data_IF_946138635069
#
_entry.id   IF_946138635069
#
_cell.length_a   1.000
_cell.length_b   1.000
_cell.length_c   1.000
_cell.angle_alpha   90.00
_cell.angle_beta   90.00
_cell.angle_gamma   90.00
#
_symmetry.space_group_name_H-M   'P 1'
#
loop_
_entity.id
_entity.type
_entity.pdbx_description
1 polymer ?
#
# COMPACT_ATOMS: atom_id res chain seq x y z
N UNK A 1 -15.72 -24.86 -39.21
CA UNK A 1 -14.79 -25.13 -37.94
C UNK A 1 -13.25 -24.87 -38.51
N UNK A 2 -12.98 -24.36 -39.30
CA UNK A 2 -11.67 -24.52 -39.66
C UNK A 2 -11.12 -23.06 -39.33
N UNK A 3 -12.33 -22.16 -39.64
CA UNK A 3 -12.02 -20.31 -39.23
C UNK A 3 -11.90 -20.37 -38.31
N UNK A 4 -12.81 -20.92 -37.27
CA UNK A 4 -12.90 -20.57 -35.73
C UNK A 4 -12.00 -20.94 -35.11
N UNK A 5 -11.43 -22.24 -35.40
CA UNK A 5 -10.14 -22.41 -34.99
C UNK A 5 -8.98 -21.45 -34.85
N UNK A 6 -8.66 -21.09 -36.28
CA UNK A 6 -7.35 -20.57 -36.52
C UNK A 6 -7.64 -18.84 -36.30
N UNK A 7 -9.05 -18.48 -35.83
CA UNK A 7 -8.88 -17.15 -34.71
C UNK A 7 -8.92 -17.32 -33.49
N UNK A 8 -9.20 -18.57 -32.77
CA UNK A 8 -9.09 -18.83 -31.80
C UNK A 8 -7.59 -18.87 -31.59
N UNK A 9 -7.30 -19.73 -32.19
CA UNK A 9 -5.69 -19.58 -32.08
C UNK A 9 -4.51 -18.22 -32.16
N UNK A 10 -5.20 -17.74 -33.06
CA UNK A 10 -4.25 -15.99 -33.58
C UNK A 10 -4.46 -15.74 -31.99
N UNK A 11 -5.57 -15.53 -31.42
CA UNK A 11 -6.16 -14.81 -30.65
C UNK A 11 -5.44 -15.14 -28.92
N UNK A 12 -5.51 -16.82 -28.89
CA UNK A 12 -4.64 -17.48 -28.19
C UNK A 12 -3.21 -17.03 -27.83
N UNK A 13 -2.24 -17.01 -29.41
CA UNK A 13 -0.64 -16.81 -29.17
C UNK A 13 -0.95 -14.94 -29.56
N UNK A 14 -1.89 -14.61 -29.30
CA UNK A 14 -1.61 -13.18 -28.89
C UNK A 14 -0.44 -12.85 -27.95
N UNK A 15 0.53 -11.45 -27.94
CA UNK A 15 0.96 -10.96 -27.06
C UNK A 15 0.28 -10.83 -25.79
N UNK A 16 -0.67 -10.09 -25.70
CA UNK A 16 -1.39 -9.87 -24.81
C UNK A 16 -1.75 -10.80 -23.27
N UNK A 17 -2.42 -11.54 -24.88
CA UNK A 17 -2.62 -13.20 -23.47
C UNK A 17 -1.64 -14.01 -23.03
N UNK A 18 -0.41 -14.32 -24.06
CA UNK A 18 0.46 -14.99 -23.89
C UNK A 18 1.53 -14.25 -21.95
N UNK A 19 1.57 -12.94 -22.43
CA UNK A 19 1.84 -12.17 -21.05
C UNK A 19 0.52 -12.35 -20.26
N UNK A 20 -0.27 -12.29 -19.87
CA UNK A 20 -1.09 -12.36 -19.31
C UNK A 20 -1.22 -14.04 -18.55
N UNK A 21 -0.85 -15.10 -19.28
CA UNK A 21 -0.82 -16.06 -18.72
C UNK A 21 0.32 -16.23 -18.33
N UNK A 22 1.03 -16.01 -18.64
CA UNK A 22 2.88 -15.43 -18.26
C UNK A 22 2.54 -15.42 -16.58
N UNK A 23 2.13 -14.20 -16.34
CA UNK A 23 1.91 -13.65 -14.87
C UNK A 23 0.90 -14.00 -14.19
N UNK A 24 0.07 -14.96 -14.79
CA UNK A 24 -0.72 -16.15 -13.55
C UNK A 24 0.00 -17.50 -13.44
N UNK A 25 1.01 -17.57 -14.12
CA UNK A 25 1.91 -18.88 -13.94
C UNK A 25 3.05 -18.72 -13.41
N UNK A 26 3.66 -17.25 -13.33
CA UNK A 26 5.02 -17.09 -12.72
C UNK A 26 5.49 -15.89 -11.69
N UNK A 27 4.49 -15.18 -11.99
CA UNK A 27 4.32 -13.79 -10.95
C UNK A 27 3.32 -13.77 -10.01
N UNK A 28 3.26 -14.71 -9.28
CA UNK A 28 2.27 -15.01 -8.28
C UNK A 28 2.31 -13.47 -7.33
N UNK A 29 3.63 -13.02 -6.64
CA UNK A 29 3.39 -11.96 -6.07
C UNK A 29 2.94 -10.69 -6.55
N UNK A 30 3.13 -10.62 -7.27
CA UNK A 30 2.59 -8.84 -8.37
C UNK A 30 1.15 -9.62 -8.69
N UNK A 31 0.57 -10.46 -8.83
CA UNK A 31 -0.74 -11.06 -8.91
C UNK A 31 -1.25 -10.72 -7.51
N UNK A 32 -0.94 -11.71 -6.72
CA UNK A 32 -1.53 -11.54 -5.18
C UNK A 32 -1.71 -9.33 -5.04
N UNK A 33 -0.40 -8.89 -5.44
CA UNK A 33 -0.54 -7.49 -5.03
C UNK A 33 -1.70 -6.85 -5.89
N UNK A 34 -2.26 -7.20 -7.11
CA UNK A 34 -3.39 -6.71 -7.74
C UNK A 34 -4.82 -7.14 -7.31
N UNK A 35 -4.57 -8.37 -6.67
CA UNK A 35 -5.86 -9.10 -6.08
C UNK A 35 -6.30 -8.76 -4.84
N UNK A 36 -5.02 -8.14 -4.24
CA UNK A 36 -5.59 -7.01 -2.85
C UNK A 36 -5.81 -5.78 -3.24
N UNK A 37 -5.86 -5.50 -3.95
CA UNK A 37 -6.31 -3.80 -4.64
C UNK A 37 -7.41 -4.37 -5.18
N UNK A 38 -7.98 -5.25 -5.80
CA UNK A 38 -8.94 -5.61 -6.56
C UNK A 38 -10.23 -5.79 -5.12
N UNK A 39 -9.40 -6.12 -4.01
CA UNK A 39 -10.03 -6.97 -3.01
C UNK A 39 -10.45 -5.49 -1.82
N UNK A 40 -9.68 -4.38 -1.57
CA UNK A 40 -10.16 -3.43 -1.16
C UNK A 40 -10.96 -2.56 -1.73
N UNK A 41 -10.86 -2.35 -3.06
CA UNK A 41 -11.96 -1.42 -3.91
C UNK A 41 -13.33 -2.24 -3.77
N UNK A 42 -13.23 -3.43 -3.80
CA UNK A 42 -14.67 -4.18 -4.14
C UNK A 42 -15.42 -4.52 -2.54
N UNK A 43 -14.74 -4.23 -1.43
CA UNK A 43 -15.15 -4.32 -0.20
C UNK A 43 -15.05 -6.30 0.23
N UNK A 44 -14.57 -6.74 -0.69
CA UNK A 44 -13.56 -8.05 -0.11
C UNK A 44 -12.88 -7.90 0.96
N UNK A 45 -11.75 -7.02 1.14
CA UNK A 45 -11.01 -7.00 2.13
C UNK A 45 -11.41 -5.87 2.70
N UNK A 46 -11.47 -5.65 4.44
CA UNK A 46 -11.31 -4.83 5.23
C UNK A 46 -12.84 -3.75 5.03
N UNK A 47 -13.38 -4.43 4.20
CA UNK A 47 -14.91 -3.73 4.56
C UNK A 47 -15.33 -3.01 5.62
N UNK A 48 -15.29 -3.97 6.94
CA UNK A 48 -15.80 -3.37 8.22
C UNK A 48 -14.88 -2.29 8.98
N UNK A 49 -13.56 -2.39 8.66
CA UNK A 49 -12.09 -1.59 8.96
C UNK A 49 -12.15 0.20 8.18
N UNK A 50 -13.45 -0.13 6.90
CA UNK A 50 -13.18 1.22 6.24
C UNK A 50 -12.86 1.39 5.38
N UNK A 51 -11.90 0.07 4.67
CA UNK A 51 -10.69 0.15 3.44
C UNK A 51 -11.52 0.85 2.10
N UNK A 52 -12.48 -0.08 1.85
CA UNK A 52 -12.77 0.56 0.42
C UNK A 52 -12.81 2.33 0.20
N UNK A 53 -13.20 2.43 1.26
CA UNK A 53 -13.88 3.72 1.35
C UNK A 53 -12.89 4.95 1.38
N UNK A 54 -11.17 4.75 1.82
CA UNK A 54 -10.20 5.40 1.39
C UNK A 54 -9.95 5.32 0.10
N UNK A 55 -10.28 4.44 -1.15
CA UNK A 55 -10.00 4.43 -2.07
C UNK A 55 -11.27 5.24 -3.01
N UNK A 56 -12.62 4.88 -2.49
CA UNK A 56 -13.27 5.43 -3.46
C UNK A 56 -14.13 7.04 -2.95
N UNK A 57 -13.30 7.48 -1.51
CA UNK A 57 -13.73 8.99 -1.36
C UNK A 57 -12.18 9.23 -0.71
N UNK A 58 -11.53 8.92 -0.88
CA UNK A 58 -9.91 9.94 -0.45
C UNK A 58 -9.82 10.61 -0.24
N UNK A 59 -9.37 11.31 1.25
CA UNK A 59 -9.76 12.92 1.82
C UNK A 59 -8.19 12.95 1.68
N UNK A 60 -7.95 13.95 1.34
CA UNK A 60 -6.95 15.08 1.05
C UNK A 60 -6.99 16.25 2.02
N UNK A 61 -6.02 16.78 2.64
CA UNK A 61 -6.81 17.87 3.55
C UNK A 61 -7.92 18.24 3.85
N UNK A 62 -8.01 17.49 4.51
CA UNK A 62 -9.71 17.34 4.99
C UNK A 62 -10.42 17.60 3.86
N UNK A 63 -10.47 17.39 2.74
CA UNK A 63 -11.28 17.35 1.59
C UNK A 63 -11.17 16.26 0.67
N UNK A 64 -12.19 16.28 0.26
CA UNK A 64 -12.93 14.95 -1.00
C UNK A 64 -12.86 15.75 -2.29
N UNK A 65 -11.54 16.22 -3.21
CA UNK A 65 -11.90 17.16 -4.07
C UNK A 65 -10.86 16.46 -5.33
N UNK A 66 -11.12 17.28 -6.63
CA UNK A 66 -10.10 17.01 -7.78
C UNK A 66 -8.74 17.02 -7.49
N UNK A 67 -8.38 17.43 -6.28
CA UNK A 67 -6.56 17.51 -5.77
C UNK A 67 -6.38 15.78 -5.23
N UNK A 68 -7.72 14.85 -4.42
CA UNK A 68 -7.22 14.05 -3.60
C UNK A 68 -7.68 12.92 -4.78
N UNK A 69 -8.33 12.98 -5.82
CA UNK A 69 -8.64 11.99 -6.72
C UNK A 69 -7.47 12.26 -7.93
N UNK A 70 -7.09 13.47 -8.37
CA UNK A 70 -5.67 13.13 -8.65
C UNK A 70 -4.58 12.35 -8.39
N UNK A 71 -4.44 12.81 -6.78
CA UNK A 71 -2.66 11.86 -5.98
C UNK A 71 -3.49 10.35 -6.45
N UNK A 72 -4.76 10.10 -6.24
CA UNK A 72 -4.95 8.69 -6.48
C UNK A 72 -4.25 8.19 -8.13
N UNK A 73 -5.02 9.01 -9.04
CA UNK A 73 -5.10 9.10 -10.28
C UNK A 73 -3.18 8.66 -10.38
N UNK A 74 -2.14 9.54 -9.72
CA UNK A 74 -1.29 9.67 -10.06
C UNK A 74 -0.21 8.48 -9.18
N UNK A 75 -0.86 7.44 -8.45
CA UNK A 75 -0.35 6.47 -7.47
C UNK A 75 -0.84 5.13 -8.11
N UNK A 76 -2.22 5.05 -8.95
CA UNK A 76 -2.72 3.81 -10.24
C UNK A 76 -1.62 3.54 -11.10
N UNK A 77 -1.64 4.92 -11.68
CA UNK A 77 -0.68 5.21 -13.11
C UNK A 77 0.81 4.60 -12.30
N UNK A 78 1.39 4.98 -11.37
CA UNK A 78 2.87 5.02 -10.52
C UNK A 78 2.61 3.50 -10.64
N UNK A 79 1.69 2.92 -10.11
CA UNK A 79 1.53 0.77 -9.63
C UNK A 79 1.55 0.18 -10.94
N UNK A 80 1.28 0.66 -11.95
CA UNK A 80 0.63 0.21 -13.59
C UNK A 80 2.19 0.07 -14.25
N UNK A 81 3.14 1.60 -13.65
CA UNK A 81 4.26 1.27 -14.35
C UNK A 81 5.11 0.63 -13.53
N UNK A 82 5.28 0.56 -12.30
CA UNK A 82 6.31 -0.22 -11.54
C UNK A 82 5.95 -1.87 -11.55
N UNK A 83 4.53 -2.21 -12.05
CA UNK A 83 4.04 -3.30 -12.34
C UNK A 83 4.84 -3.71 -13.63
N UNK A 84 4.48 -2.59 -14.44
CA UNK A 84 5.13 -3.47 -15.54
C UNK A 84 6.64 -3.31 -16.17
N UNK A 85 7.46 -2.91 -15.22
CA UNK A 85 9.39 -2.37 -15.18
C UNK A 85 9.46 -3.87 -15.05
N UNK A 86 8.83 -4.27 -13.20
CA UNK A 86 9.30 -5.88 -12.57
C UNK A 86 8.87 -6.93 -13.62
N UNK A 87 7.38 -6.81 -14.32
CA UNK A 87 7.21 -8.05 -15.45
C UNK A 87 8.29 -7.99 -16.30
N UNK A 88 9.03 -6.83 -16.99
CA UNK A 88 9.78 -6.66 -17.87
C UNK A 88 11.05 -7.04 -17.53
N UNK A 89 11.54 -6.74 -16.18
CA UNK A 89 12.83 -7.26 -15.66
C UNK A 89 12.52 -8.85 -15.46
N UNK A 90 11.50 -9.10 -15.70
CA UNK A 90 11.46 -10.92 -14.66
C UNK A 90 11.37 -11.88 -16.04
N UNK A 91 10.31 -11.44 -17.12
CA UNK A 91 9.92 -12.35 -17.54
C UNK A 91 10.39 -12.11 -19.53
N UNK A 92 10.86 -10.29 -19.42
CA UNK A 92 10.89 -9.75 -20.88
C UNK A 92 12.11 -10.73 -21.94
N UNK A 93 12.97 -11.67 -21.40
CA UNK A 93 14.11 -12.47 -21.81
C UNK A 93 13.01 -13.62 -22.52
N UNK A 94 12.19 -13.85 -21.89
CA UNK A 94 11.28 -15.07 -22.38
C UNK A 94 10.50 -14.81 -24.27
N UNK A 95 10.32 -13.43 -24.28
CA UNK A 95 9.99 -13.00 -24.91
C UNK A 95 10.77 -11.80 -26.35
N UNK A 96 12.08 -13.25 -26.47
CA UNK A 96 13.64 -12.37 -27.56
C UNK A 96 12.31 -11.06 -28.25
N UNK A 97 11.78 -11.56 -29.00
CA UNK A 97 11.26 -10.73 -30.21
C UNK A 97 11.02 -9.53 -29.62
N UNK A 98 10.85 -8.98 -28.26
CA UNK A 98 10.41 -7.99 -27.99
C UNK A 98 11.46 -6.57 -28.15
N UNK A 99 13.16 -7.58 -28.18
CA UNK A 99 13.98 -6.40 -27.93
C UNK A 99 14.36 -5.98 -29.35
N UNK A 100 13.91 -6.99 -30.20
CA UNK A 100 14.02 -6.04 -31.92
C UNK A 100 12.96 -5.13 -32.09
N UNK A 101 11.95 -4.78 -31.19
CA UNK A 101 10.85 -3.94 -31.77
C UNK A 101 11.81 -2.27 -31.22
N UNK A 102 11.02 -1.73 -31.91
CA UNK A 102 11.44 0.19 -31.58
C UNK A 102 10.45 0.45 -30.13
N UNK A 103 11.51 0.93 -29.17
CA UNK A 103 10.56 1.32 -28.11
C UNK A 103 10.25 -0.29 -27.43
N UNK A 104 11.16 -1.09 -26.65
CA UNK A 104 10.61 -2.92 -26.10
C UNK A 104 9.40 -1.96 -25.14
N UNK A 105 10.58 -1.50 -24.20
CA UNK A 105 9.60 -1.38 -22.84
C UNK A 105 8.08 -1.17 -23.05
N UNK A 106 7.81 0.01 -23.75
CA UNK A 106 6.36 0.61 -23.91
C UNK A 106 5.87 -0.01 -25.17
N UNK A 107 6.45 -1.27 -25.87
CA UNK A 107 5.57 -2.16 -26.86
C UNK A 107 5.03 -3.13 -25.70
N UNK A 108 6.28 -3.60 -24.75
CA UNK A 108 5.38 -4.36 -23.49
C UNK A 108 4.89 -4.46 -23.05
N UNK A 109 4.71 -3.10 -21.93
CA UNK A 109 3.71 -2.40 -21.23
C UNK A 109 2.32 -2.53 -21.82
N UNK A 110 2.66 -2.30 -23.26
CA UNK A 110 0.98 -1.98 -23.80
C UNK A 110 0.36 -3.24 -24.10
N UNK A 111 1.33 -4.07 -23.93
CA UNK A 111 0.65 -5.21 -24.28
C UNK A 111 0.14 -6.35 -23.35
N UNK A 112 1.01 -5.55 -22.10
CA UNK A 112 0.86 -5.71 -20.47
C UNK A 112 -0.10 -5.92 -19.62
N UNK A 113 -0.84 -4.44 -20.66
CA UNK A 113 -1.96 -3.55 -19.84
C UNK A 113 -3.72 -4.32 -19.42
N UNK A 114 -3.54 -5.72 -19.64
CA UNK A 114 -5.01 -6.38 -19.84
C UNK A 114 -5.50 -6.63 -17.87
N UNK A 115 -4.37 -6.48 -17.13
CA UNK A 115 -4.95 -6.51 -15.07
C UNK A 115 -5.20 -5.13 -14.96
N UNK A 116 -4.33 -4.30 -15.29
CA UNK A 116 -4.41 -2.91 -15.17
C UNK A 116 -5.65 -1.91 -15.42
N UNK A 117 -5.96 -2.20 -16.65
CA UNK A 117 -6.81 -2.12 -17.44
C UNK A 117 -8.34 -2.43 -16.85
N UNK A 118 -8.55 -3.74 -16.69
CA UNK A 118 -9.19 -4.38 -15.71
C UNK A 118 -9.45 -3.30 -14.47
N UNK A 119 -8.72 -3.46 -13.75
CA UNK A 119 -8.56 -2.59 -12.11
C UNK A 119 -9.25 -1.67 -12.14
N UNK A 120 -8.57 -0.53 -13.28
CA UNK A 120 -9.06 0.62 -13.50
C UNK A 120 -10.78 0.89 -13.98
N UNK A 121 -11.16 -0.08 -14.85
CA UNK A 121 -12.60 -0.30 -15.24
C UNK A 121 -13.52 -0.72 -13.94
N UNK A 122 -13.16 -1.48 -13.17
CA UNK A 122 -13.61 -2.26 -11.59
C UNK A 122 -13.41 -0.85 -11.00
N UNK A 123 -12.59 0.04 -10.72
CA UNK A 123 -12.21 0.68 -9.54
C UNK A 123 -13.21 2.11 -10.29
N UNK A 124 -13.43 2.47 -11.45
CA UNK A 124 -14.27 3.78 -11.99
C UNK A 124 -15.76 3.49 -11.47
N UNK A 125 -16.39 1.69 -11.88
CA UNK A 125 -17.51 1.06 -11.47
C UNK A 125 -18.16 1.40 -10.13
N UNK A 126 -17.03 1.10 -9.06
CA UNK A 126 -16.96 1.49 -7.50
C UNK A 126 -17.12 2.99 -7.06
N UNK A 127 -16.44 3.26 -8.07
CA UNK A 127 -16.22 4.98 -7.73
C UNK A 127 -17.39 5.63 -7.78
N UNK A 128 -17.88 5.56 -9.07
CA UNK A 128 -19.12 6.35 -9.92
C UNK A 128 -20.23 5.65 -8.77
N UNK A 129 -20.27 4.28 -8.54
CA UNK A 129 -21.57 3.65 -7.61
C UNK A 129 -21.50 4.37 -6.30
N UNK A 130 -20.41 4.26 -6.00
CA UNK A 130 -20.13 4.81 -4.13
C UNK A 130 -20.34 6.20 -4.18
N UNK A 131 -20.14 7.02 -5.20
CA UNK A 131 -20.38 8.82 -4.84
C UNK A 131 -21.86 9.10 -5.39
N UNK A 132 -22.41 8.10 -6.47
CA UNK A 132 -23.95 8.25 -6.31
C UNK A 132 -24.61 7.85 -5.31
N UNK A 133 -24.36 6.94 -4.68
CA UNK A 133 -25.49 6.35 -4.07
C UNK A 133 -25.37 6.65 -2.37
N UNK A 134 -24.15 6.49 -2.16
CA UNK A 134 -23.67 6.71 -0.55
C UNK A 134 -23.04 8.45 -0.16
N UNK A 135 -22.77 8.71 -1.17
CA UNK A 135 -22.08 10.61 -1.16
C UNK A 135 -23.58 11.48 -1.63
N UNK A 136 -24.12 10.85 -2.24
CA UNK A 136 -24.97 11.74 -3.15
C UNK A 136 -24.25 12.80 -3.67
N UNK A 137 -22.98 12.64 -4.23
CA UNK A 137 -22.31 13.55 -5.26
C UNK A 137 -23.27 14.18 -6.50
N UNK A 138 -23.19 15.37 -6.40
CA UNK A 138 -24.07 16.23 -7.53
C UNK A 138 -22.92 15.60 -9.29
N UNK A 139 -23.83 15.29 -10.11
CA UNK A 139 -23.17 15.26 -11.67
C UNK A 139 -21.76 16.24 -12.17
N UNK A 140 -21.81 17.21 -12.08
CA UNK A 140 -20.54 18.23 -11.75
C UNK A 140 -19.68 18.15 -10.96
N UNK A 141 -19.35 17.77 -9.73
CA UNK A 141 -18.81 17.66 -8.51
C UNK A 141 -17.94 16.07 -8.63
N UNK A 142 -18.47 15.40 -9.40
CA UNK A 142 -18.04 13.46 -9.75
C UNK A 142 -17.41 13.78 -10.86
N UNK A 143 -18.08 14.84 -12.01
CA UNK A 143 -17.00 14.74 -13.41
C UNK A 143 -16.01 15.82 -13.02
N UNK A 144 -15.62 16.49 -11.90
CA UNK A 144 -14.34 16.83 -11.55
C UNK A 144 -13.39 15.93 -10.89
N UNK A 145 -14.19 15.18 -10.32
CA UNK A 145 -13.43 14.01 -9.61
C UNK A 145 -12.93 13.18 -10.62
N UNK A 146 -13.64 12.48 -11.45
CA UNK A 146 -12.71 11.97 -12.47
C UNK A 146 -11.87 12.27 -13.51
N UNK A 147 -11.94 13.49 -13.40
CA UNK A 147 -11.68 14.55 -14.04
C UNK A 147 -9.85 14.42 -13.82
N UNK A 148 -9.87 14.83 -12.33
CA UNK A 148 -8.89 14.58 -11.15
C UNK A 148 -8.13 13.69 -11.77
N UNK A 149 -8.75 12.51 -11.26
CA UNK A 149 -8.18 10.87 -11.49
C UNK A 149 -7.76 10.32 -13.10
N UNK A 150 -8.20 11.23 -13.98
CA UNK A 150 -7.60 11.04 -15.09
C UNK A 150 -6.64 11.66 -15.87
N UNK A 151 -6.79 13.00 -15.34
CA UNK A 151 -5.65 13.91 -15.18
C UNK A 151 -4.49 13.48 -14.11
N UNK A 152 -4.20 12.78 -12.93
CA UNK A 152 -3.57 12.17 -12.53
C UNK A 152 -2.75 11.11 -13.10
N UNK A 153 -3.13 10.01 -13.62
CA UNK A 153 -3.01 9.23 -14.48
C UNK A 153 -2.30 9.72 -15.99
N UNK A 154 -2.66 10.89 -16.32
CA UNK A 154 -2.12 11.22 -17.60
C UNK A 154 -0.52 12.05 -17.14
N UNK A 155 -0.73 12.42 -15.87
CA UNK A 155 0.36 13.46 -15.21
C UNK A 155 1.47 12.09 -15.25
N UNK A 156 1.61 11.22 -14.36
CA UNK A 156 2.29 10.32 -14.03
C UNK A 156 2.87 9.26 -15.20
N UNK A 157 1.90 9.02 -16.36
CA UNK A 157 2.22 8.80 -17.70
C UNK A 157 3.20 9.17 -18.39
N UNK A 158 2.55 11.02 -18.62
CA UNK A 158 3.44 11.54 -19.13
C UNK A 158 4.92 11.92 -19.06
N UNK A 159 4.98 11.82 -17.70
CA UNK A 159 6.22 11.81 -16.91
C UNK A 159 7.73 10.97 -16.92
N UNK A 160 6.80 9.82 -17.48
CA UNK A 160 7.58 8.32 -17.62
C UNK A 160 7.60 7.83 -18.58
N UNK A 161 6.39 8.81 -19.59
CA UNK A 161 7.16 8.85 -21.37
C UNK A 161 8.01 9.91 -21.56
N UNK A 162 8.29 11.19 -20.87
CA UNK A 162 9.27 11.88 -20.99
C UNK A 162 10.56 11.53 -20.54
N UNK A 163 10.43 10.89 -19.55
CA UNK A 163 12.01 9.72 -18.80
C UNK A 163 11.87 9.02 -19.94
N UNK A 164 11.42 8.35 -20.50
CA UNK A 164 11.97 7.53 -21.69
C UNK A 164 12.50 7.83 -22.89
N UNK A 165 11.45 8.98 -23.29
CA UNK A 165 12.32 10.25 -24.62
C UNK A 165 13.74 10.14 -24.85
N UNK A 166 13.83 10.83 -23.18
CA UNK A 166 15.21 11.03 -22.63
C UNK A 166 16.32 10.11 -22.53
N UNK A 167 15.88 9.36 -21.97
CA UNK A 167 16.76 7.91 -21.94
C UNK A 167 16.98 7.06 -23.17
N UNK A 168 16.39 7.29 -23.54
CA UNK A 168 15.97 6.50 -25.38
C UNK A 168 17.13 6.77 -26.32
N UNK A 169 17.09 8.59 -26.21
CA UNK A 169 17.83 8.94 -27.10
C UNK A 169 19.35 9.53 -27.21
N UNK A 170 19.73 9.53 -26.20
CA UNK A 170 21.06 10.09 -25.99
C UNK A 170 21.36 9.51 -24.64
N UNK A 171 21.67 9.57 -23.68
CA UNK A 171 21.92 9.42 -22.68
C UNK A 171 22.57 8.08 -22.81
N UNK A 172 21.87 7.05 -23.48
CA UNK A 172 22.19 5.67 -23.61
C UNK A 172 23.62 5.36 -24.79
N UNK A 173 23.61 6.33 -25.66
CA UNK A 173 24.42 6.57 -27.06
C UNK A 173 25.79 6.81 -26.04
N UNK A 174 25.81 8.05 -24.70
CA UNK A 174 26.90 8.75 -24.48
C UNK A 174 27.16 7.50 -23.22
N UNK A 175 26.54 6.82 -22.19
CA UNK A 175 26.43 5.59 -21.50
C UNK A 175 26.95 4.42 -21.55
N UNK A 176 26.66 4.11 -22.95
CA UNK A 176 27.07 2.90 -23.43
C UNK A 176 28.52 2.78 -24.13
N UNK A 177 28.92 4.34 -24.22
CA UNK A 177 30.35 4.30 -25.00
C UNK A 177 31.02 4.08 -23.72
N UNK A 178 30.77 5.06 -22.41
CA UNK A 178 31.29 4.85 -20.94
C UNK A 178 31.33 3.40 -20.07
N UNK A 179 29.82 2.92 -19.95
CA UNK A 179 29.73 1.83 -19.40
C UNK A 179 30.27 0.60 -20.09
N UNK A 180 30.35 0.63 -21.68
CA UNK A 180 31.45 -0.70 -22.08
C UNK A 180 32.67 -0.90 -21.50
N UNK A 181 33.02 0.38 -21.08
CA UNK A 181 34.76 0.15 -20.13
C UNK A 181 34.57 -0.14 -18.83
N UNK A 182 32.73 0.05 -18.06
CA UNK A 182 32.94 0.25 -16.76
C UNK A 182 31.77 -1.48 -16.41
N UNK A 183 31.23 -1.11 -17.62
CA UNK A 183 30.83 -2.95 -17.30
C UNK A 183 31.76 -3.67 -17.67
N UNK A 184 32.24 -3.90 -18.58
CA UNK A 184 33.66 -4.78 -18.72
C UNK A 184 34.06 -5.76 -17.31
N UNK A 185 34.41 -3.95 -16.64
CA UNK A 185 34.82 -3.95 -15.18
C UNK A 185 33.56 -5.34 -14.06
N UNK A 186 32.58 -4.13 -14.39
CA UNK A 186 31.84 -4.54 -13.26
C UNK A 186 31.22 -5.89 -13.60
N UNK A 187 31.20 -6.44 -15.26
CA UNK A 187 30.75 -8.05 -15.48
C UNK A 187 31.95 -8.80 -14.79
N UNK A 188 32.93 -8.48 -14.65
CA UNK A 188 34.13 -9.18 -14.22
C UNK A 188 34.03 -10.01 -12.82
N UNK A 189 32.69 -8.79 -11.96
CA UNK A 189 32.53 -8.82 -10.55
C UNK A 189 31.43 -9.60 -10.03
N UNK A 190 30.39 -9.81 -10.57
CA UNK A 190 29.54 -10.37 -10.97
C UNK A 190 29.40 -11.73 -11.09
N UNK A 191 29.85 -12.66 -10.45
CA UNK A 191 29.27 -14.19 -11.03
C UNK A 191 27.92 -14.78 -11.20
N UNK A 192 26.85 -13.58 -10.87
CA UNK A 192 25.98 -13.83 -11.55
C UNK A 192 25.70 -13.51 -12.58
N UNK A 193 26.86 -13.30 -13.28
CA UNK A 193 26.51 -13.21 -14.91
C UNK A 193 26.73 -14.69 -16.04
N UNK A 194 27.39 -15.51 -14.87
CA UNK A 194 27.71 -16.88 -15.53
C UNK A 194 26.88 -17.84 -15.35
N UNK A 195 26.10 -17.64 -13.87
CA UNK A 195 24.72 -18.42 -13.74
C UNK A 195 23.42 -17.61 -14.28
N UNK A 196 23.60 -16.52 -14.69
CA UNK A 196 22.27 -16.30 -15.74
C UNK A 196 22.48 -16.71 -17.17
N UNK A 197 23.44 -16.64 -17.30
CA UNK A 197 23.89 -17.41 -18.54
C UNK A 197 23.29 -18.98 -19.07
N UNK A 198 23.80 -19.63 -17.82
CA UNK A 198 23.04 -20.78 -17.53
C UNK A 198 21.78 -20.81 -17.90
N UNK A 199 20.99 -20.23 -16.82
CA UNK A 199 19.56 -19.84 -16.76
C UNK A 199 18.89 -19.26 -17.67
N UNK A 200 18.95 -18.81 -18.88
CA UNK A 200 18.30 -17.96 -19.62
C UNK A 200 19.16 -18.95 -21.31
N UNK A 201 19.92 -19.70 -20.92
CA UNK A 201 20.01 -21.47 -22.13
C UNK A 201 19.01 -21.98 -21.86
N UNK A 202 18.26 -22.67 -20.78
CA UNK A 202 17.53 -22.85 -19.90
C UNK A 202 15.90 -22.57 -20.18
N UNK A 203 15.72 -21.14 -20.69
CA UNK A 203 14.42 -20.79 -20.24
C UNK A 203 14.23 -20.86 -21.83
N UNK A 204 12.45 -21.98 -21.77
CA UNK A 204 11.93 -22.03 -22.82
C UNK A 204 11.15 -20.46 -23.24
N UNK A 205 11.71 -20.58 -24.38
CA UNK A 205 10.40 -18.87 -25.54
C UNK A 205 8.92 -19.35 -25.40
N UNK A 206 8.56 -18.05 -25.36
CA UNK A 206 6.94 -18.48 -25.45
C UNK A 206 6.89 -17.72 -27.06
N UNK A 207 5.83 -19.20 -27.69
CA UNK A 207 4.94 -18.34 -28.58
C UNK A 207 4.30 -17.73 -28.78
N UNK A 208 4.48 -16.38 -30.01
CA UNK A 208 3.47 -15.32 -30.09
C UNK A 208 3.67 -15.36 -31.37
N UNK A 209 2.65 -14.96 -31.91
CA UNK A 209 2.54 -15.16 -33.17
C UNK A 209 1.95 -13.40 -33.91
N UNK A 210 1.24 -12.90 -32.71
CA UNK A 210 0.44 -11.50 -32.84
C UNK A 210 1.00 -10.30 -32.19
N UNK A 211 0.95 -9.24 -31.69
CA UNK A 211 1.45 -8.38 -31.01
C UNK A 211 0.58 -6.77 -31.27
N UNK A 212 0.11 -6.28 -29.90
CA UNK A 212 -0.82 -5.15 -30.34
C UNK A 212 0.58 -3.74 -30.55
N UNK A 213 0.51 -2.77 -31.56
CA UNK A 213 1.20 -1.73 -31.63
C UNK A 213 0.74 -0.72 -30.81
N UNK A 214 1.21 0.43 -31.11
CA UNK A 214 0.49 2.18 -30.43
C UNK A 214 -0.49 2.32 -31.18
N UNK A 215 -0.54 1.82 -32.75
CA UNK A 215 -2.32 2.27 -33.08
C UNK A 215 -3.19 1.55 -32.94
N UNK A 216 -3.40 0.56 -31.66
CA UNK A 216 -4.35 -0.67 -31.07
C UNK A 216 -4.26 -1.36 -32.89
N UNK A 217 -3.47 -1.45 -33.46
CA UNK A 217 -3.68 -2.79 -34.25
C UNK A 217 -2.55 -3.85 -33.88
N UNK A 218 -2.96 -5.53 -34.83
CA UNK A 218 -2.63 -6.28 -34.24
C UNK A 218 -1.38 -6.43 -35.73
N UNK A 219 0.03 -6.74 -35.09
CA UNK A 219 0.99 -7.17 -36.11
C UNK A 219 1.58 -8.53 -35.79
N UNK A 220 2.35 -9.22 -36.70
CA UNK A 220 2.65 -10.42 -37.04
C UNK A 220 4.02 -10.48 -36.50
N UNK A 221 4.87 -11.48 -35.31
CA UNK A 221 5.54 -11.45 -35.17
C UNK A 221 7.12 -11.62 -36.40
N UNK A 222 6.59 -12.04 -37.80
CA UNK A 222 6.97 -13.21 -38.06
C UNK A 222 8.72 -12.60 -38.77
N UNK A 223 8.61 -11.57 -38.81
CA UNK A 223 10.31 -11.07 -39.76
C UNK A 223 11.35 -10.59 -38.94
N UNK A 224 11.54 -9.85 -38.06
CA UNK A 224 11.47 -9.37 -36.95
C UNK A 224 13.33 -10.15 -36.56
N UNK A 225 12.71 -11.38 -35.88
CA UNK A 225 13.58 -12.34 -35.08
C UNK A 225 15.08 -12.69 -36.14
N UNK A 226 14.41 -12.99 -37.79
CA UNK A 226 16.25 -13.34 -38.25
C UNK A 226 17.10 -12.26 -38.06
N UNK A 227 16.60 -11.30 -38.05
CA UNK A 227 18.05 -10.16 -38.81
C UNK A 227 18.92 -10.19 -37.56
N UNK A 228 18.56 -10.29 -36.23
CA UNK A 228 19.84 -10.85 -35.50
C UNK A 228 20.03 -11.46 -34.80
N UNK A 229 21.30 -11.33 -34.00
CA UNK A 229 21.87 -12.66 -33.38
C UNK A 229 21.43 -12.83 -31.91
N UNK A 230 20.98 -13.49 -31.56
CA UNK A 230 20.34 -13.68 -30.22
C UNK A 230 21.52 -13.41 -28.79
N UNK A 231 22.47 -13.57 -29.11
CA UNK A 231 23.74 -12.89 -28.05
C UNK A 231 23.31 -10.94 -28.21
N UNK A 232 23.14 -10.92 -29.30
CA UNK A 232 23.15 -9.01 -29.48
C UNK A 232 21.73 -8.67 -28.64
N UNK A 233 20.51 -9.47 -29.33
CA UNK A 233 19.24 -9.17 -28.65
C UNK A 233 19.06 -9.30 -26.86
N UNK A 234 19.79 -10.26 -26.54
CA UNK A 234 20.20 -10.89 -24.79
C UNK A 234 20.83 -9.57 -24.36
N UNK A 235 22.20 -8.94 -24.88
CA UNK A 235 22.84 -7.74 -24.74
C UNK A 235 21.79 -6.53 -24.29
N UNK A 236 20.68 -6.08 -25.15
CA UNK A 236 19.87 -4.98 -25.08
C UNK A 236 19.08 -5.39 -24.02
N UNK A 237 18.81 -6.58 -23.66
CA UNK A 237 17.50 -6.77 -22.70
C UNK A 237 18.44 -6.38 -21.20
N UNK A 238 19.57 -6.90 -20.80
CA UNK A 238 20.55 -7.23 -19.81
C UNK A 238 20.44 -5.29 -19.68
N UNK A 239 20.97 -4.62 -20.70
CA UNK A 239 20.92 -3.25 -20.59
C UNK A 239 19.80 -2.48 -19.77
N UNK A 240 18.87 -2.62 -20.66
CA UNK A 240 17.57 -2.22 -20.56
C UNK A 240 17.14 -2.73 -19.53
N UNK A 241 17.05 -3.68 -18.35
CA UNK A 241 16.36 -4.36 -17.61
C UNK A 241 16.96 -3.18 -16.67
N UNK A 242 18.99 -3.57 -16.54
CA UNK A 242 19.87 -2.66 -15.71
C UNK A 242 19.19 -1.32 -15.34
N UNK A 243 19.07 -0.40 -16.21
CA UNK A 243 18.67 1.27 -16.17
C UNK A 243 17.06 0.99 -15.66
N UNK A 244 16.39 -0.06 -15.97
CA UNK A 244 14.97 -0.02 -15.01
C UNK A 244 15.43 -0.42 -13.71
N UNK A 245 15.90 -1.27 -13.33
CA UNK A 245 16.71 -1.71 -11.66
C UNK A 245 17.04 0.14 -11.12
N UNK A 246 17.60 0.79 -11.59
CA UNK A 246 18.42 2.19 -11.35
C UNK A 246 17.18 2.83 -11.23
N UNK A 247 16.09 3.05 -11.95
CA UNK A 247 15.24 3.67 -11.83
C UNK A 247 14.44 3.63 -10.54
N UNK A 248 14.21 1.95 -10.28
CA UNK A 248 13.35 1.51 -9.11
C UNK A 248 13.81 1.96 -8.07
N UNK A 249 15.34 2.30 -7.88
CA UNK A 249 16.25 2.31 -6.69
C UNK A 249 15.94 3.68 -6.63
N UNK A 250 16.04 4.51 -7.60
CA UNK A 250 15.85 6.11 -7.64
C UNK A 250 14.39 6.96 -6.93
N UNK A 251 13.26 6.35 -7.70
CA UNK A 251 12.15 5.94 -6.84
C UNK A 251 12.01 5.43 -5.84
N UNK A 252 12.22 4.56 -5.30
CA UNK A 252 12.61 3.97 -3.88
C UNK A 252 13.40 5.33 -2.85
N UNK A 253 14.49 5.67 -3.54
CA UNK A 253 15.03 7.04 -2.80
C UNK A 253 14.44 8.31 -2.52
N UNK A 254 13.50 8.24 -3.90
CA UNK A 254 12.73 9.58 -3.58
C UNK A 254 11.51 9.35 -2.58
N UNK A 255 10.94 8.39 -2.90
CA UNK A 255 9.95 7.79 -1.70
C UNK A 255 10.39 8.30 -0.24
N UNK A 256 11.56 7.54 -0.29
CA UNK A 256 12.25 7.49 1.45
C UNK A 256 12.48 9.16 1.98
N UNK A 257 12.60 10.02 0.61
CA UNK A 257 13.02 11.62 0.91
C UNK A 257 11.89 11.96 1.34
N UNK A 258 10.38 12.00 0.27
CA UNK A 258 9.32 12.68 0.61
C UNK A 258 8.84 11.58 1.87
N UNK A 259 9.28 10.93 2.94
CA UNK A 259 8.92 10.35 4.33
C UNK A 259 9.26 11.22 5.39
N UNK A 260 10.38 11.70 4.82
CA UNK A 260 10.95 12.79 5.78
C UNK A 260 10.34 14.22 6.25
N UNK A 261 9.69 14.67 4.78
CA UNK A 261 8.01 15.98 4.60
C UNK A 261 7.50 15.78 5.47
N UNK A 262 6.72 14.04 6.04
CA UNK A 262 5.51 13.90 7.25
C UNK A 262 4.78 14.66 7.51
N UNK A 263 5.47 15.58 8.25
CA UNK A 263 5.07 16.37 9.74
C UNK A 263 4.28 17.59 8.71
N UNK A 264 4.61 17.88 7.16
CA UNK A 264 4.09 19.01 6.58
C UNK A 264 2.84 18.16 5.92
N UNK A 265 1.94 19.32 6.39
CA UNK A 265 0.57 18.97 5.60
C UNK A 265 0.45 18.64 4.03
N UNK A 266 0.99 18.97 3.26
CA UNK A 266 1.13 19.08 1.81
C UNK A 266 1.48 17.72 1.33
N UNK A 267 2.69 17.43 2.34
CA UNK A 267 3.21 15.87 2.42
C UNK A 267 1.94 14.71 2.78
N UNK A 268 1.30 14.85 3.86
CA UNK A 268 0.67 14.31 4.33
C UNK A 268 -1.15 13.38 3.16
N UNK A 269 -0.66 12.79 2.32
CA UNK A 269 -1.08 11.59 1.30
C UNK A 269 -2.44 10.79 1.67
N UNK A 270 -3.30 11.11 0.97
CA UNK A 270 -4.57 9.71 1.18
C UNK A 270 -3.84 8.87 1.54
N UNK A 271 -4.80 8.13 2.57
CA UNK A 271 -4.43 6.79 3.15
C UNK A 271 -4.14 5.60 2.29
N UNK A 272 -5.38 5.50 0.89
CA UNK A 272 -5.43 4.78 0.12
C UNK A 272 -4.19 4.88 -1.15
N UNK A 273 -3.47 6.07 -1.07
CA UNK A 273 -2.20 6.74 -1.87
C UNK A 273 -0.84 6.31 -1.45
N UNK A 274 -1.00 6.36 0.67
CA UNK A 274 0.19 5.73 1.05
C UNK A 274 0.24 4.14 1.14
N UNK A 275 -1.10 3.22 0.57
CA UNK A 275 -1.18 1.85 0.72
C UNK A 275 -1.00 1.62 -0.80
N UNK A 276 -1.14 2.42 -1.57
CA UNK A 276 -0.65 2.00 -3.27
C UNK A 276 0.88 2.47 -3.33
N UNK A 277 1.41 3.46 -2.48
CA UNK A 277 2.71 3.55 -2.52
C UNK A 277 3.25 2.31 -1.54
N UNK A 278 3.06 1.86 -0.50
CA UNK A 278 3.54 0.79 -0.03
C UNK A 278 3.72 -0.62 -1.03
N UNK A 279 2.95 -0.81 -1.97
CA UNK A 279 2.39 -2.09 -2.44
C UNK A 279 3.17 -1.37 -3.51
N UNK A 280 3.34 -0.49 -4.46
CA UNK A 280 4.08 0.03 -5.78
C UNK A 280 6.16 -0.27 -5.34
N UNK A 281 6.36 -0.20 -4.15
CA UNK A 281 7.59 -0.19 -3.23
C UNK A 281 7.81 -1.38 -3.34
N UNK A 282 7.21 -2.35 -2.70
CA UNK A 282 6.47 -4.13 -2.57
C UNK A 282 7.33 -4.57 -3.95
N UNK A 283 6.24 -4.21 -4.79
CA UNK A 283 6.57 -5.00 -6.27
C UNK A 283 8.46 -4.29 -7.06
N UNK A 284 8.74 -3.19 -6.50
CA UNK A 284 9.91 -2.85 -7.13
C UNK A 284 10.81 -3.45 -6.76
N UNK A 285 10.89 -3.49 -5.45
CA UNK A 285 11.97 -4.32 -4.66
C UNK A 285 11.72 -5.57 -5.11
N UNK A 286 10.55 -6.30 -5.14
CA UNK A 286 10.46 -7.73 -5.58
C UNK A 286 11.18 -8.38 -7.42
N UNK A 287 11.25 -6.81 -7.76
CA UNK A 287 11.79 -6.85 -9.00
C UNK A 287 13.43 -7.05 -9.15
N UNK A 288 13.59 -5.70 -8.38
CA UNK A 288 15.31 -6.00 -7.89
C UNK A 288 15.61 -6.67 -7.51
N UNK A 289 15.08 -7.46 -6.72
CA UNK A 289 15.43 -8.45 -5.84
C UNK A 289 15.66 -9.46 -6.73
N UNK A 290 14.42 -9.79 -7.50
CA UNK A 290 14.98 -10.96 -8.31
C UNK A 290 16.01 -11.05 -9.43
N UNK A 291 16.26 -9.80 -9.94
CA UNK A 291 17.22 -9.28 -11.34
C UNK A 291 18.62 -9.93 -10.30
N UNK A 292 19.13 -9.21 -9.07
CA UNK A 292 19.86 -9.76 -8.15
C UNK A 292 20.52 -11.07 -7.71
N UNK A 293 19.41 -12.05 -7.61
CA UNK A 293 19.44 -13.22 -6.99
C UNK A 293 19.30 -14.33 -7.86
N UNK A 294 18.41 -14.01 -9.08
CA UNK A 294 17.66 -14.74 -9.81
C UNK A 294 16.43 -16.03 -9.44
N UNK A 295 17.15 -17.49 -9.75
CA UNK A 295 16.74 -18.46 -9.38
C UNK A 295 16.71 -19.25 -8.03
N UNK A 296 17.54 -18.36 -7.43
CA UNK A 296 17.94 -17.96 -5.70
C UNK A 296 16.96 -17.13 -4.99
N UNK A 297 16.33 -16.63 -6.11
CA UNK A 297 15.16 -15.54 -4.81
C UNK A 297 14.53 -15.73 -4.04
N UNK A 298 13.84 -17.28 -4.06
CA UNK A 298 12.77 -17.49 -3.18
C UNK A 298 13.40 -17.79 -1.79
N UNK A 299 15.16 -18.76 -1.94
CA UNK A 299 15.41 -18.83 -1.27
C UNK A 299 16.11 -18.08 -0.20
N UNK A 300 16.46 -16.65 -0.98
CA UNK A 300 17.27 -15.45 -0.49
C UNK A 300 16.20 -14.74 0.59
N UNK A 301 15.16 -14.83 -0.26
CA UNK A 301 13.96 -14.18 0.43
C UNK A 301 13.91 -14.85 2.00
N UNK A 302 13.71 -16.62 1.61
CA UNK A 302 13.37 -17.33 3.22
C UNK A 302 14.32 -16.95 4.28
N UNK A 303 15.88 -16.73 3.86
CA UNK A 303 16.78 -16.91 4.66
C UNK A 303 16.37 -15.26 5.65
N UNK A 304 16.41 -14.39 4.44
CA UNK A 304 16.23 -13.16 5.34
C UNK A 304 15.44 -12.86 6.01
N UNK A 305 14.40 -13.44 6.01
CA UNK A 305 13.06 -13.35 6.47
C UNK A 305 13.68 -14.01 7.91
N UNK A 306 14.04 -15.46 7.55
CA UNK A 306 14.08 -15.93 8.78
C UNK A 306 15.56 -15.40 10.05
N UNK A 307 16.09 -14.61 9.08
CA UNK A 307 17.36 -14.19 9.91
C UNK A 307 16.81 -13.31 10.57
N UNK A 308 15.83 -11.93 9.67
CA UNK A 308 14.85 -10.45 10.58
C UNK A 308 14.10 -11.08 11.88
N UNK A 309 13.20 -12.33 11.16
CA UNK A 309 12.43 -12.94 12.66
C UNK A 309 13.59 -13.48 13.77
N UNK A 310 14.95 -13.59 13.67
CA UNK A 310 15.48 -13.94 14.82
C UNK A 310 15.77 -12.49 15.34
N UNK A 311 16.59 -11.87 14.35
CA UNK A 311 17.41 -10.20 15.19
C UNK A 311 15.82 -9.93 15.82
N UNK A 312 14.51 -9.74 15.10
CA UNK A 312 13.31 -9.15 16.17
C UNK A 312 13.26 -10.00 17.48
N UNK A 313 12.86 -11.35 17.49
CA UNK A 313 13.15 -12.36 18.87
C UNK A 313 14.12 -12.12 19.59
N UNK A 314 15.55 -11.58 18.87
CA UNK A 314 16.28 -11.19 20.48
C UNK A 314 16.39 -9.80 20.56
N UNK A 315 16.01 -8.92 20.63
CA UNK A 315 15.50 -7.65 20.71
C UNK A 315 16.48 -6.53 20.25
N UNK A 316 17.30 -7.13 18.75
CA UNK A 316 17.91 -5.87 18.66
C UNK A 316 17.62 -5.22 17.70
N UNK A 317 16.40 -5.41 17.48
CA UNK A 317 15.32 -4.83 16.20
C UNK A 317 14.48 -4.33 16.58
N UNK A 318 13.70 -4.18 17.98
CA UNK A 318 12.47 -3.92 18.74
C UNK A 318 13.43 -2.85 19.37
N UNK A 319 12.83 -1.83 19.54
CA UNK A 319 12.50 -0.07 20.53
C UNK A 319 11.09 -0.82 21.49
N UNK A 320 11.93 -0.62 22.76
CA UNK A 320 11.02 -0.58 23.84
C UNK A 320 10.43 0.53 23.69
N UNK A 321 9.23 1.32 24.07
CA UNK A 321 8.57 1.76 24.62
C UNK A 321 8.08 1.77 25.89
N UNK A 322 8.49 2.14 26.92
CA UNK A 322 7.86 2.00 28.57
C UNK A 322 7.02 2.84 28.69
N UNK A 323 5.54 1.82 29.13
CA UNK A 323 4.77 3.20 29.35
C UNK A 323 4.37 3.91 30.03
N UNK A 324 3.91 5.16 30.33
CA UNK A 324 4.27 6.44 31.13
C UNK A 324 3.92 5.83 32.89
N UNK A 325 4.70 6.35 33.85
CA UNK A 325 4.13 5.70 35.22
C UNK A 325 4.53 4.24 36.23
N UNK A 326 4.97 3.46 34.93
CA UNK A 326 5.41 2.24 35.18
C UNK A 326 6.63 1.84 35.67
N UNK A 327 7.19 1.34 36.81
CA UNK A 327 8.27 1.07 37.40
C UNK A 327 8.73 -0.36 36.28
N UNK A 328 9.48 -0.51 35.64
CA UNK A 328 10.11 -1.36 34.72
C UNK A 328 11.48 -2.08 35.52
N UNK A 329 11.76 -1.30 36.67
CA UNK A 329 12.62 -2.06 37.31
C UNK A 329 12.43 -3.04 38.68
N UNK A 330 11.33 -2.90 38.76
CA UNK A 330 10.53 -3.91 39.88
C UNK A 330 10.50 -5.39 39.29
N UNK A 331 10.53 -6.09 39.88
CA UNK A 331 10.13 -7.64 39.24
C UNK A 331 8.99 -7.98 38.72
N UNK A 332 8.54 -8.30 37.78
CA UNK A 332 7.34 -8.58 37.35
C UNK A 332 6.60 -9.46 38.54
N UNK A 333 5.37 -9.14 38.67
CA UNK A 333 4.33 -10.37 39.51
C UNK A 333 4.11 -11.41 38.48
N UNK A 334 4.57 -12.77 38.56
CA UNK A 334 3.64 -13.73 38.35
C UNK A 334 2.57 -13.55 38.21
N UNK A 335 2.13 -14.13 36.50
CA UNK A 335 1.02 -14.14 36.01
C UNK A 335 0.75 -15.73 35.97
N UNK A 336 0.06 -15.84 37.63
CA UNK A 336 0.04 -17.21 37.85
C UNK A 336 -1.61 -17.40 38.56
N UNK A 337 -2.52 -18.57 38.64
CA UNK A 337 -3.75 -18.70 38.95
C UNK A 337 -3.43 -18.39 40.37
N UNK A 338 -2.14 -18.98 41.17
CA UNK A 338 -2.15 -18.64 42.68
C UNK A 338 -1.89 -17.17 42.76
N UNK A 339 -1.37 -16.26 42.37
CA UNK A 339 -1.23 -15.00 42.33
C UNK A 339 -2.40 -14.32 42.11
N UNK A 340 -3.20 -14.74 41.25
CA UNK A 340 -4.58 -13.70 40.92
C UNK A 340 -5.62 -14.49 42.02
N UNK A 341 -5.66 -15.80 42.61
CA UNK A 341 -6.39 -15.94 43.18
C UNK A 341 -5.84 -15.33 44.89
N UNK A 342 -4.76 -15.36 45.63
CA UNK A 342 -4.05 -14.39 46.59
C UNK A 342 -4.54 -13.39 46.59
N UNK A 343 -4.48 -12.45 45.29
CA UNK A 343 -5.33 -10.91 44.81
C UNK A 343 -6.93 -10.80 44.95
N UNK A 344 -7.56 -11.85 45.05
CA UNK A 344 -9.26 -11.86 45.03
C UNK A 344 -9.57 -12.39 45.95
N UNK A 345 -8.66 -12.57 47.22
CA UNK A 345 -9.16 -13.07 48.79
C UNK A 345 -10.18 -11.74 49.29
N UNK A 346 -10.93 -12.60 50.33
CA UNK A 346 -12.33 -11.79 50.76
C UNK A 346 -11.76 -10.73 51.47
N UNK A 347 -10.80 -10.09 51.63
CA UNK A 347 -9.81 -9.26 52.60
C UNK A 347 -9.49 -8.05 51.73
N UNK A 348 -8.89 -8.46 50.45
CA UNK A 348 -8.88 -7.04 49.19
C UNK A 348 -10.04 -6.95 48.73
N UNK A 349 -11.00 -7.61 48.37
CA UNK A 349 -12.28 -7.67 47.45
C UNK A 349 -12.95 -6.26 48.94
N UNK A 350 -12.94 -6.49 50.31
CA UNK A 350 -13.51 -5.90 51.24
C UNK A 350 -12.82 -4.51 51.26
N UNK A 351 -11.81 -4.64 51.23
CA UNK A 351 -11.25 -3.27 51.16
C UNK A 351 -11.43 -2.77 49.80
N UNK A 352 -11.75 -3.12 48.49
CA UNK A 352 -11.68 -2.55 47.76
C UNK A 352 -13.30 -1.82 47.39
N UNK A 353 -14.34 -2.83 48.10
CA UNK A 353 -15.88 -2.36 48.43
C UNK A 353 -15.73 -0.90 49.53
N UNK A 354 -14.69 -1.15 50.45
CA UNK A 354 -14.77 0.45 51.51
C UNK A 354 -13.87 1.65 50.32
N UNK A 355 -13.30 1.49 49.79
CA UNK A 355 -12.65 2.39 49.28
C UNK A 355 -13.74 2.87 48.10
N UNK A 356 -14.31 1.98 47.22
CA UNK A 356 -15.31 2.55 46.33
C UNK A 356 -16.50 3.23 47.22
N UNK A 357 -16.89 2.80 48.38
CA UNK A 357 -18.03 3.21 49.20
C UNK A 357 -17.13 4.91 49.44
N UNK A 358 -16.19 4.82 49.95
CA UNK A 358 -15.66 6.34 49.65
C UNK A 358 -15.73 7.42 49.21
N UNK A 359 -15.23 6.87 47.65
CA UNK A 359 -16.25 7.54 46.59
C UNK A 359 -17.06 8.19 46.02
N UNK A 360 -18.16 6.63 46.34
CA UNK A 360 -19.26 7.20 46.39
C UNK A 360 -19.88 8.23 47.10
N UNK A 361 -19.53 8.03 48.98
CA UNK A 361 -19.76 9.49 49.34
C UNK A 361 -19.17 10.36 49.31
N UNK A 362 -17.85 10.57 48.38
CA UNK A 362 -17.43 11.99 48.20
C UNK A 362 -18.68 12.59 47.40
N UNK A 363 -19.01 11.84 46.03
CA UNK A 363 -19.73 12.06 45.08
C UNK A 363 -20.37 12.28 45.68
N UNK A 364 -21.46 11.73 46.70
CA UNK A 364 -23.19 12.36 46.82
C UNK A 364 -22.87 13.45 47.79
N UNK A 365 -21.83 13.82 48.78
CA UNK A 365 -21.49 15.01 49.24
C UNK A 365 -21.54 16.47 48.46
N UNK A 366 -21.85 16.53 47.11
CA UNK A 366 -21.69 17.36 46.18
C UNK A 366 -22.90 17.88 46.07
N UNK A 367 -24.20 17.24 46.14
CA UNK A 367 -25.24 16.97 46.19
C UNK A 367 -25.90 17.42 47.66
N UNK A 368 -26.84 18.78 47.21
CA UNK A 368 -28.01 18.60 48.78
C UNK A 368 -28.59 17.63 49.04
N UNK A 369 -29.19 17.23 50.42
CA UNK A 369 -29.54 15.91 50.55
C UNK A 369 -30.94 16.04 50.64
N UNK A 370 -31.38 16.96 49.81
CA UNK A 370 -33.31 16.58 49.83
C UNK A 370 -33.97 15.76 48.81
N UNK A 371 -32.67 15.96 47.58
CA UNK A 371 -33.35 14.86 46.60
C UNK A 371 -32.11 13.65 46.46
N UNK A 372 -32.50 12.33 46.22
CA UNK A 372 -31.83 11.33 45.24
C UNK A 372 -31.06 11.72 43.96
N UNK A 373 -29.57 12.15 44.04
CA UNK A 373 -28.65 12.74 42.85
C UNK A 373 -29.08 11.57 41.66
N UNK A 374 -28.91 12.34 40.67
CA UNK A 374 -29.06 11.07 39.41
C UNK A 374 -27.46 10.58 38.88
N UNK A 375 -27.25 9.23 38.86
CA UNK A 375 -26.19 8.32 38.72
C UNK A 375 -25.75 8.35 37.64
N UNK A 376 -24.56 9.22 36.87
CA UNK A 376 -24.23 9.08 35.76
C UNK A 376 -23.29 8.16 35.24
N UNK A 377 -22.98 7.12 34.22
CA UNK A 377 -21.92 6.37 33.59
C UNK A 377 -21.65 6.23 32.14
N UNK A 378 -20.67 7.52 31.61
CA UNK A 378 -20.00 7.45 30.68
C UNK A 378 -19.24 6.45 29.96
N UNK A 379 -20.04 5.47 29.36
CA UNK A 379 -19.33 4.26 28.26
C UNK A 379 -19.12 4.81 26.87
N UNK A 380 -17.99 4.98 26.73
CA UNK A 380 -17.19 5.12 25.41
C UNK A 380 -17.26 3.57 24.59
N UNK A 381 -17.45 4.22 23.18
CA UNK A 381 -17.07 2.57 22.44
C UNK A 381 -16.11 2.92 22.10
N UNK A 382 -14.83 2.22 21.45
CA UNK A 382 -13.70 1.98 20.55
C UNK A 382 -14.34 2.58 18.75
N UNK A 383 -13.25 2.90 17.94
CA UNK A 383 -13.16 3.37 16.74
C UNK A 383 -12.16 4.17 16.27
N UNK A 384 -11.21 4.37 17.09
CA UNK A 384 -10.00 4.55 16.43
C UNK A 384 -10.12 6.93 16.41
N UNK A 385 -9.53 7.47 15.86
CA UNK A 385 -9.71 8.88 16.08
C UNK A 385 -10.71 9.34 15.54
N UNK A 386 -11.89 8.33 14.77
CA UNK A 386 -13.06 8.95 14.67
C UNK A 386 -14.18 9.40 15.98
N UNK A 387 -14.01 7.73 16.42
CA UNK A 387 -14.63 7.53 17.86
C UNK A 387 -14.37 8.78 18.97
N UNK A 388 -12.37 9.03 18.84
CA UNK A 388 -12.14 9.91 19.87
C UNK A 388 -12.61 11.55 19.88
N UNK A 389 -12.70 11.41 18.77
CA UNK A 389 -13.45 13.30 18.34
C UNK A 389 -15.00 13.11 18.64
N UNK A 390 -15.83 11.91 17.93
CA UNK A 390 -17.40 12.07 18.42
C UNK A 390 -17.24 12.06 19.63
N UNK A 391 -16.64 11.27 20.49
CA UNK A 391 -17.09 11.17 21.78
C UNK A 391 -16.52 12.49 23.10
N UNK A 392 -15.44 13.01 22.11
CA UNK A 392 -15.11 14.37 23.05
C UNK A 392 -15.94 15.48 22.69
N UNK A 393 -16.67 15.42 21.38
CA UNK A 393 -17.49 16.63 20.97
C UNK A 393 -18.96 15.96 21.50
N UNK A 394 -19.80 14.88 21.73
CA UNK A 394 -20.78 14.52 22.30
C UNK A 394 -20.47 15.31 23.88
N UNK A 395 -19.11 14.59 24.36
CA UNK A 395 -19.67 14.72 26.16
C UNK A 395 -19.57 16.33 25.93
N UNK A 396 -18.90 17.54 25.31
CA UNK A 396 -18.33 19.05 25.56
C UNK A 396 -19.91 19.23 25.35
N UNK A 397 -20.41 18.49 24.28
CA UNK A 397 -22.28 19.47 23.87
C UNK A 397 -23.01 19.31 24.79
N UNK A 398 -23.02 18.01 25.47
CA UNK A 398 -24.02 17.66 26.61
C UNK A 398 -23.77 17.87 27.79
N UNK A 399 -22.55 18.13 28.16
CA UNK A 399 -22.51 18.95 29.71
C UNK A 399 -22.56 20.41 29.60
N UNK A 400 -22.20 21.43 27.99
CA UNK A 400 -23.23 22.21 27.81
C UNK A 400 -24.24 22.63 27.87
N UNK A 401 -25.12 21.62 27.12
CA UNK A 401 -26.42 21.65 27.57
C UNK A 401 -26.93 21.09 29.07
N UNK A 402 -26.18 20.69 30.04
CA UNK A 402 -26.70 21.03 31.19
C UNK A 402 -26.18 21.55 32.40
N UNK A 403 -25.38 22.16 31.64
CA UNK A 403 -24.68 23.55 32.33
C UNK A 403 -23.78 22.80 33.42
N UNK A 404 -22.69 22.18 33.11
CA UNK A 404 -21.46 21.74 33.48
C UNK A 404 -22.20 20.51 34.76
N UNK A 405 -23.79 20.09 34.69
CA UNK A 405 -24.02 18.93 35.86
C UNK A 405 -23.92 17.76 35.15
N UNK A 406 -23.13 17.60 33.81
CA UNK A 406 -22.86 16.22 33.13
C UNK A 406 -22.14 15.50 33.73
N UNK A 407 -20.60 16.20 34.71
CA UNK A 407 -19.31 16.02 35.09
C UNK A 407 -19.89 15.54 36.71
N UNK A 408 -20.45 16.92 37.05
CA UNK A 408 -20.99 16.38 38.39
C UNK A 408 -21.57 15.40 38.54
N UNK A 409 -22.48 15.20 37.79
CA UNK A 409 -23.35 13.78 37.97
C UNK A 409 -22.51 12.44 37.82
N UNK A 410 -21.70 12.29 37.09
CA UNK A 410 -20.61 11.23 36.51
C UNK A 410 -19.84 10.99 37.89
N UNK A 411 -19.87 9.34 37.53
CA UNK A 411 -19.29 8.92 39.03
C UNK A 411 -18.07 8.03 38.11
N UNK A 412 -18.00 7.48 36.76
CA UNK A 412 -17.46 6.76 36.03
C UNK A 412 -17.51 6.68 34.41
N UNK A 413 -16.23 7.27 34.16
CA UNK A 413 -15.69 6.74 32.88
C UNK A 413 -15.43 6.16 32.35
N UNK A 414 -15.60 4.95 31.72
CA UNK A 414 -15.40 3.73 30.96
C UNK A 414 -15.23 3.51 29.46
N UNK A 415 -14.57 2.53 29.16
CA UNK A 415 -14.56 2.54 27.30
C UNK A 415 -13.46 2.15 26.44
N UNK A 416 -13.18 1.89 25.37
CA UNK A 416 -12.08 1.63 24.75
C UNK A 416 -11.67 2.05 23.43
N UNK A 417 -9.94 1.70 23.45
CA UNK A 417 -9.68 2.39 22.21
C UNK A 417 -10.03 4.28 21.89
N UNK A 418 -10.18 4.49 21.18
CA UNK A 418 -10.51 5.81 20.35
C UNK A 418 -11.16 6.61 21.62
N UNK A 419 -12.25 6.09 21.71
CA UNK A 419 -13.58 6.89 22.36
C UNK A 419 -13.47 6.86 24.37
N UNK A 420 -12.60 5.98 24.69
CA UNK A 420 -12.19 6.80 25.81
C UNK A 420 -10.74 7.34 25.68
N UNK A 421 -10.37 7.08 24.69
CA UNK A 421 -9.42 8.60 24.78
C UNK A 421 -10.17 10.04 24.68
N UNK A 422 -11.01 10.08 23.69
CA UNK A 422 -11.73 11.20 23.64
C UNK A 422 -12.63 11.60 24.81
N UNK A 423 -13.09 10.83 25.91
CA UNK A 423 -13.71 11.11 27.24
C UNK A 423 -12.76 10.92 28.25
N UNK A 424 -11.28 10.21 27.93
CA UNK A 424 -10.09 11.02 28.86
C UNK A 424 -9.50 12.70 28.68
N UNK A 425 -9.77 12.61 27.47
CA UNK A 425 -9.37 14.09 27.16
C UNK A 425 -10.44 15.34 27.80
N UNK A 426 -11.64 15.28 27.34
CA UNK A 426 -12.86 15.91 27.92
C UNK A 426 -12.56 15.85 29.52
N UNK A 427 -12.61 14.79 30.17
CA UNK A 427 -12.46 14.96 31.24
C UNK A 427 -11.03 15.66 32.26
N UNK A 428 -9.66 15.51 31.66
CA UNK A 428 -8.83 16.62 31.62
C UNK A 428 -8.75 17.94 31.48
N UNK A 429 -9.92 18.00 30.61
CA UNK A 429 -9.99 19.47 30.09
C UNK A 429 -10.72 19.92 31.23
N UNK A 430 -11.72 19.40 31.58
CA UNK A 430 -12.78 19.78 32.92
C UNK A 430 -12.29 20.41 33.99
N UNK A 431 -11.08 19.48 34.34
CA UNK A 431 -10.06 19.26 35.90
C UNK A 431 -9.98 20.74 35.98
N UNK A 432 -9.34 21.70 35.43
CA UNK A 432 -8.41 22.89 35.69
C UNK A 432 -9.86 23.81 35.80
N UNK A 433 -10.93 24.04 35.28
CA UNK A 433 -11.68 24.84 35.27
C UNK A 433 -12.99 24.28 36.79
N UNK A 434 -12.50 23.57 37.26
CA UNK A 434 -13.16 23.20 38.72
C UNK A 434 -12.13 23.31 39.87
N UNK A 435 -11.03 23.32 39.94
CA UNK A 435 -10.02 24.04 40.50
C UNK A 435 -9.81 25.81 41.02
#
# INVERSE_FOLDING_TARGET
>A
MARLSRIADSIFYSFPIQLLLNNLRRNHVLILCWIILFAMITGNFGKYLGIPYLFLDPEYLNEVNFTSFLIIGVMVSGFTVAFNITCYITDGHRFSFVAALPKPFNKFSLNNSIIPVAFIITYLYQLISFQINNEYTTGPELAMDLAGFFTGMLLMAGLLQIYFIFTQKDIFKYMVCQIDEVSKRTVRITRGSLMKKSDLARTKQVRVDNYLTHSFRFKKVSDEKDFYDKEALMKVFDQNQFSLVIIELLIFGMVLILGIFKDYPAFQFPAAASSMIFLTIFVMLSGAFSYWFGGWSATTALILFLALNHFVGAGLLTKKYPAFGLDYKREPVGYTIENLRKHNDSTNIRQSQEHTQVILGNWRKKFDGATKPKMVFICASGGGKRAALWTLTALQTADSLTNGKLIDHSVLITGASGGLIGASYFREAVLPCLL
#
